data_IF_422749703743
#
_entry.id   IF_422749703743
#
_cell.length_a   1.000
_cell.length_b   1.000
_cell.length_c   1.000
_cell.angle_alpha   90.00
_cell.angle_beta   90.00
_cell.angle_gamma   90.00
#
_symmetry.space_group_name_H-M   'P 1'
#
loop_
_entity.id
_entity.type
_entity.pdbx_description
1 polymer ?
#
# COMPACT_ATOMS: atom_id res chain seq x y z
N UNK A 1 -52.47 6.45 -44.19
CA UNK A 1 -52.36 7.76 -43.23
C UNK A 1 -51.88 7.77 -41.44
N UNK A 2 -53.23 7.08 -41.06
CA UNK A 2 -53.00 7.40 -39.15
C UNK A 2 -52.02 5.97 -38.98
N UNK A 3 -51.79 5.06 -39.60
CA UNK A 3 -51.25 3.76 -39.18
C UNK A 3 -49.25 4.26 -39.33
N UNK A 4 -48.71 5.00 -40.53
CA UNK A 4 -47.39 5.40 -40.46
C UNK A 4 -47.44 7.05 -39.22
N UNK A 5 -48.15 7.57 -38.70
CA UNK A 5 -48.40 8.09 -37.88
C UNK A 5 -47.96 7.69 -36.51
N UNK A 6 -48.92 6.69 -36.47
CA UNK A 6 -48.78 6.20 -35.15
C UNK A 6 -47.49 5.06 -35.23
N UNK A 7 -47.13 4.53 -36.35
CA UNK A 7 -45.31 4.30 -36.39
C UNK A 7 -44.35 5.05 -36.38
N UNK A 8 -44.36 6.43 -36.35
CA UNK A 8 -43.24 7.11 -36.16
C UNK A 8 -43.75 8.17 -34.87
N UNK A 9 -45.06 7.82 -34.41
CA UNK A 9 -44.91 8.24 -32.53
C UNK A 9 -44.19 7.13 -32.05
N UNK A 10 -43.81 5.79 -31.90
CA UNK A 10 -43.61 4.81 -31.62
C UNK A 10 -41.99 4.99 -31.70
N UNK A 11 -41.49 4.98 -32.98
CA UNK A 11 -39.96 5.88 -32.97
C UNK A 11 -39.29 6.74 -32.31
N UNK A 12 -40.32 7.89 -31.84
CA UNK A 12 -39.95 9.06 -31.28
C UNK A 12 -39.82 8.67 -29.43
N UNK A 13 -40.37 7.58 -29.86
CA UNK A 13 -40.32 7.04 -27.61
C UNK A 13 -39.54 6.60 -27.44
N UNK A 14 -38.59 5.87 -28.10
CA UNK A 14 -37.17 4.76 -27.54
C UNK A 14 -35.94 5.75 -27.40
N UNK A 15 -35.82 6.86 -27.91
CA UNK A 15 -34.83 8.10 -27.43
C UNK A 15 -34.31 8.03 -25.87
N UNK A 16 -33.94 7.66 -25.64
CA UNK A 16 -32.95 8.14 -24.01
C UNK A 16 -33.34 7.24 -22.78
N UNK A 17 -33.24 6.22 -23.04
CA UNK A 17 -33.02 4.74 -21.86
C UNK A 17 -31.22 4.89 -21.61
N UNK A 18 -31.31 6.08 -20.45
CA UNK A 18 -29.79 5.52 -20.08
C UNK A 18 -29.74 4.68 -19.08
N UNK A 19 -29.79 3.21 -19.64
CA UNK A 19 -29.34 1.99 -19.23
C UNK A 19 -27.87 2.12 -18.80
N UNK A 20 -27.09 2.95 -18.87
CA UNK A 20 -25.40 2.85 -18.34
C UNK A 20 -25.66 2.67 -17.00
N UNK A 21 -25.32 1.42 -16.59
CA UNK A 21 -24.88 1.49 -15.32
C UNK A 21 -23.30 2.70 -14.77
N UNK A 22 -23.25 2.58 -13.67
CA UNK A 22 -22.94 4.12 -13.28
C UNK A 22 -21.22 3.71 -13.55
N UNK A 23 -20.75 3.89 -14.68
CA UNK A 23 -19.24 3.78 -15.35
C UNK A 23 -18.17 4.65 -14.68
N UNK A 24 -18.64 5.26 -13.57
CA UNK A 24 -18.18 6.27 -12.63
C UNK A 24 -17.35 5.03 -11.74
N UNK A 25 -15.92 5.66 -11.40
CA UNK A 25 -15.46 4.91 -10.24
C UNK A 25 -15.69 5.21 -9.31
N UNK A 26 -16.59 4.01 -8.41
CA UNK A 26 -17.59 3.87 -7.06
C UNK A 26 -16.51 3.71 -5.64
N UNK A 27 -16.54 5.07 -5.27
CA UNK A 27 -15.71 4.52 -3.78
C UNK A 27 -16.96 4.23 -2.83
N UNK A 28 -16.10 3.05 -1.54
CA UNK A 28 -17.00 3.04 -0.78
C UNK A 28 -17.46 4.26 0.44
N UNK A 29 -17.92 3.88 1.10
CA UNK A 29 -18.78 5.13 2.27
C UNK A 29 -17.74 5.27 3.21
N UNK A 30 -17.65 6.24 3.78
CA UNK A 30 -16.66 6.67 4.23
C UNK A 30 -16.03 5.87 5.36
N UNK A 31 -16.77 5.32 6.45
CA UNK A 31 -16.51 4.63 7.47
C UNK A 31 -15.72 2.83 6.57
N UNK A 32 -16.72 2.37 5.91
CA UNK A 32 -16.11 1.14 5.23
C UNK A 32 -14.50 1.56 4.34
N UNK A 33 -14.41 2.68 4.12
CA UNK A 33 -13.08 3.22 3.59
C UNK A 33 -11.54 3.40 4.61
N UNK A 34 -12.19 3.86 5.57
CA UNK A 34 -11.49 4.51 7.02
C UNK A 34 -11.42 2.85 7.39
N UNK A 35 -12.24 2.24 7.42
CA UNK A 35 -11.98 0.66 8.12
C UNK A 35 -10.85 -0.11 7.48
N UNK A 36 -11.00 -0.06 6.23
CA UNK A 36 -9.81 -0.89 5.10
C UNK A 36 -8.03 -0.19 5.52
N UNK A 37 -8.58 1.51 5.38
CA UNK A 37 -7.28 1.92 5.08
C UNK A 37 -6.64 2.55 6.23
N UNK A 38 -6.74 1.91 7.61
CA UNK A 38 -6.51 2.00 8.86
C UNK A 38 -4.80 1.21 8.73
N UNK A 39 -4.10 2.01 9.08
CA UNK A 39 -2.68 2.06 9.56
C UNK A 39 -2.44 0.34 10.49
N UNK A 40 -2.17 -0.33 9.80
CA UNK A 40 -1.67 -1.26 10.94
C UNK A 40 -0.90 -1.37 11.57
N UNK A 41 -1.10 -2.07 13.18
CA UNK A 41 0.11 -1.60 14.07
C UNK A 41 1.90 -2.17 13.54
N UNK A 42 2.68 -1.66 13.65
CA UNK A 42 3.60 -1.59 13.38
C UNK A 42 4.34 -2.98 13.83
N UNK A 43 5.82 -3.37 13.00
CA UNK A 43 6.29 -4.13 13.48
C UNK A 43 7.22 -3.40 15.05
N UNK A 44 7.53 -4.56 15.75
CA UNK A 44 8.05 -3.87 16.95
C UNK A 44 9.17 -4.51 16.87
N UNK A 45 10.73 -4.07 17.56
CA UNK A 45 11.79 -4.91 18.04
C UNK A 45 12.44 -3.95 18.67
N UNK A 46 12.58 -4.67 19.98
CA UNK A 46 13.46 -4.31 21.22
C UNK A 46 14.46 -4.61 21.67
N UNK A 47 15.38 -3.69 22.12
CA UNK A 47 17.29 -3.63 22.35
C UNK A 47 17.02 -4.99 23.77
N UNK A 48 18.53 -5.71 23.81
CA UNK A 48 18.11 -6.54 24.70
C UNK A 48 18.19 -6.16 26.55
N UNK A 49 18.67 -5.02 26.30
CA UNK A 49 18.74 -3.74 27.49
C UNK A 49 17.43 -3.38 28.16
N UNK A 50 15.89 -3.20 27.03
CA UNK A 50 14.62 -2.90 27.10
C UNK A 50 14.61 -1.14 27.66
N UNK A 51 15.93 -0.73 26.65
CA UNK A 51 16.13 0.77 26.71
C UNK A 51 15.25 1.19 25.32
N UNK A 52 15.17 0.60 24.06
CA UNK A 52 14.64 1.09 23.38
C UNK A 52 13.75 0.83 22.40
N UNK A 53 12.96 0.61 21.90
CA UNK A 53 11.82 0.21 21.00
C UNK A 53 12.51 0.97 19.08
N UNK A 54 12.24 -0.04 18.27
CA UNK A 54 12.32 0.18 17.14
C UNK A 54 10.78 -0.26 16.32
N UNK A 55 9.74 0.91 15.78
CA UNK A 55 8.85 0.68 15.22
C UNK A 55 9.15 0.36 13.47
N UNK A 56 8.58 -0.82 12.88
CA UNK A 56 8.96 -0.67 11.55
C UNK A 56 7.44 -0.39 11.17
N UNK A 57 6.90 0.32 10.33
CA UNK A 57 5.79 0.67 10.04
C UNK A 57 5.91 -0.25 8.62
N UNK A 58 4.25 -0.53 8.23
CA UNK A 58 4.59 -0.92 7.30
C UNK A 58 2.88 -0.61 6.26
N UNK A 59 3.15 -0.49 5.03
CA UNK A 59 1.99 -0.10 3.94
C UNK A 59 1.58 -1.95 3.55
N UNK A 60 -0.16 -1.96 4.09
CA UNK A 60 -0.62 -3.11 3.99
C UNK A 60 -1.18 -2.82 1.84
N UNK A 61 -0.98 -1.76 1.40
CA UNK A 61 -1.90 -1.39 0.11
C UNK A 61 -0.57 -0.46 -0.34
N UNK A 62 -0.24 -1.18 -0.66
CA UNK A 62 1.29 -1.17 -1.99
C UNK A 62 0.69 -0.11 -3.49
N UNK A 63 1.62 1.09 -3.33
CA UNK A 63 1.11 1.60 -4.03
C UNK A 63 1.30 1.58 -5.84
N UNK A 64 0.39 2.11 -6.57
CA UNK A 64 0.31 1.67 -7.93
C UNK A 64 1.82 1.85 -8.67
N UNK A 65 2.37 2.20 -8.28
CA UNK A 65 4.06 2.62 -8.68
C UNK A 65 4.60 1.23 -8.31
N UNK A 66 5.03 0.89 -7.27
CA UNK A 66 5.04 -0.23 -6.30
C UNK A 66 4.78 -1.47 -7.17
N UNK A 67 3.61 -2.07 -7.30
CA UNK A 67 2.67 -2.80 -8.15
C UNK A 67 2.84 -3.03 -9.67
N UNK A 68 3.55 -1.65 -10.26
CA UNK A 68 3.87 -1.38 -11.75
C UNK A 68 5.61 -1.69 -11.25
N UNK A 69 6.36 -1.97 -10.37
CA UNK A 69 7.47 -2.62 -11.10
C UNK A 69 7.93 -3.55 -11.67
N UNK A 70 9.03 -4.05 -12.20
CA UNK A 70 8.90 -4.97 -13.23
C UNK A 70 8.96 -6.24 -12.30
N UNK A 71 8.61 -7.63 -13.22
CA UNK A 71 8.91 -8.38 -12.28
C UNK A 71 8.82 -9.77 -12.76
N UNK A 72 10.01 -10.57 -12.70
CA UNK A 72 10.17 -11.88 -13.59
C UNK A 72 9.52 -13.35 -13.04
N UNK A 73 8.91 -13.95 -13.91
CA UNK A 73 8.39 -15.05 -13.16
C UNK A 73 9.41 -16.27 -13.48
N UNK A 74 10.40 -17.40 -12.52
CA UNK A 74 11.23 -17.74 -12.46
C UNK A 74 10.99 -19.21 -11.83
N UNK A 75 10.46 -20.09 -12.48
CA UNK A 75 10.61 -21.79 -11.12
C UNK A 75 9.51 -20.87 -10.28
N UNK A 76 8.81 -20.61 -10.22
CA UNK A 76 7.33 -20.32 -9.59
C UNK A 76 7.84 -18.96 -8.82
N UNK A 77 8.77 -18.25 -8.83
CA UNK A 77 9.47 -17.26 -7.91
C UNK A 77 9.10 -15.49 -9.04
N UNK A 78 9.03 -15.05 -8.09
CA UNK A 78 8.67 -13.56 -8.80
C UNK A 78 10.07 -12.18 -8.06
N UNK A 79 10.31 -12.15 -9.54
CA UNK A 79 12.14 -11.54 -8.99
C UNK A 79 12.20 -10.31 -9.27
N UNK A 80 12.53 -8.97 -8.83
CA UNK A 80 12.26 -7.63 -9.46
C UNK A 80 13.84 -7.37 -10.40
N UNK A 81 13.75 -7.49 -12.05
CA UNK A 81 15.07 -7.61 -12.22
C UNK A 81 15.97 -6.02 -11.96
N UNK A 82 15.66 -5.36 -11.49
CA UNK A 82 16.16 -4.31 -10.86
C UNK A 82 17.43 -4.34 -10.05
N UNK A 83 16.76 -5.11 -9.13
CA UNK A 83 18.16 -5.56 -7.64
C UNK A 83 18.00 -6.95 -7.21
N UNK A 84 16.96 -7.80 -8.01
CA UNK A 84 17.20 -9.33 -7.59
C UNK A 84 16.53 -9.87 -6.50
N UNK A 85 15.50 -9.15 -5.56
CA UNK A 85 14.69 -9.32 -4.69
C UNK A 85 13.56 -9.96 -5.10
N UNK A 86 12.68 -10.39 -4.12
CA UNK A 86 11.13 -10.44 -4.49
C UNK A 86 10.39 -9.30 -4.71
N UNK A 87 9.83 -9.40 -5.86
CA UNK A 87 8.85 -8.43 -6.38
C UNK A 87 7.70 -8.05 -5.31
N UNK A 88 7.33 -9.31 -4.57
CA UNK A 88 6.53 -9.33 -3.73
C UNK A 88 6.41 -9.83 -2.37
N UNK A 89 7.08 -8.32 -1.66
CA UNK A 89 7.24 -8.89 -0.22
C UNK A 89 6.75 -7.61 0.68
N UNK A 90 6.46 -7.83 1.42
CA UNK A 90 6.19 -6.71 2.79
C UNK A 90 7.10 -5.77 2.85
N UNK A 91 7.45 -4.40 2.86
CA UNK A 91 8.61 -3.72 2.86
C UNK A 91 7.86 -3.18 4.28
N UNK A 92 8.95 -2.42 4.98
CA UNK A 92 9.29 -1.25 5.85
C UNK A 92 9.11 0.25 5.15
N UNK A 93 8.08 0.47 5.44
CA UNK A 93 8.20 2.71 4.95
C UNK A 93 8.32 3.37 5.96
N UNK A 94 8.50 3.34 6.95
CA UNK A 94 8.97 3.99 8.02
C UNK A 94 9.10 3.85 9.17
N UNK A 95 10.33 4.27 9.74
CA UNK A 95 10.62 3.50 11.31
C UNK A 95 10.98 5.02 11.86
N UNK A 96 10.40 4.75 13.13
CA UNK A 96 10.23 5.61 14.55
C UNK A 96 11.08 4.94 15.83
N UNK A 97 11.83 5.71 16.64
CA UNK A 97 12.49 4.85 17.67
C UNK A 97 11.98 5.66 19.07
N UNK A 98 11.51 4.68 19.59
CA UNK A 98 10.92 5.36 21.09
C UNK A 98 12.13 4.72 22.10
N UNK A 99 12.49 5.69 23.17
CA UNK A 99 13.14 5.50 24.07
C UNK A 99 12.16 5.04 25.36
N UNK A 100 12.44 3.90 26.01
CA UNK A 100 11.01 3.62 26.61
C UNK A 100 11.22 3.85 28.38
N UNK A 101 12.27 4.31 28.87
CA UNK A 101 12.62 5.08 30.28
C UNK A 101 11.60 6.16 29.96
N UNK A 102 12.05 7.25 28.91
CA UNK A 102 11.71 8.63 29.11
C UNK A 102 10.39 8.32 28.10
N UNK A 103 9.71 7.45 27.53
CA UNK A 103 8.42 7.46 27.02
C UNK A 103 8.31 8.03 25.46
N UNK A 104 9.34 8.78 24.87
CA UNK A 104 9.42 9.68 23.99
C UNK A 104 10.06 8.96 22.56
N UNK A 105 9.38 9.12 21.69
CA UNK A 105 9.42 9.12 20.93
C UNK A 105 9.72 9.74 19.53
N UNK A 106 10.96 9.46 18.28
CA UNK A 106 11.45 10.07 17.66
C UNK A 106 11.81 9.31 16.21
N UNK A 107 11.00 10.53 15.01
CA UNK A 107 11.14 9.79 13.20
C UNK A 107 12.70 9.77 13.42
N UNK A 108 13.04 9.00 12.40
CA UNK A 108 14.27 8.86 12.31
C UNK A 108 14.75 9.54 10.68
N UNK A 109 15.34 10.58 10.51
CA UNK A 109 15.56 11.10 9.41
C UNK A 109 16.61 11.05 8.42
N UNK A 110 16.84 11.33 7.57
CA UNK A 110 17.53 11.23 6.66
C UNK A 110 17.22 9.71 6.13
N UNK A 111 16.55 9.12 5.98
CA UNK A 111 16.05 7.58 5.20
C UNK A 111 15.93 8.22 3.18
N UNK A 112 16.19 7.27 2.55
CA UNK A 112 15.50 7.17 1.08
C UNK A 112 14.41 8.03 1.04
N UNK A 113 13.79 8.59 0.05
CA UNK A 113 12.51 9.34 -0.19
C UNK A 113 11.51 8.29 -0.36
N UNK A 114 11.49 7.19 -1.25
CA UNK A 114 10.58 5.93 -1.17
C UNK A 114 11.35 4.73 -0.47
N UNK A 115 11.06 4.11 0.88
CA UNK A 115 11.72 3.42 1.25
C UNK A 115 11.65 2.22 1.42
N UNK A 116 11.49 0.86 0.93
CA UNK A 116 11.26 -0.34 0.89
C UNK A 116 12.49 -0.99 1.60
N UNK A 117 12.74 -0.55 3.01
CA UNK A 117 12.93 -1.43 3.65
C UNK A 117 13.11 -3.28 4.20
N UNK A 118 14.02 -3.72 4.20
CA UNK A 118 13.95 -5.36 4.62
C UNK A 118 14.82 -5.30 5.41
N UNK A 119 14.80 -6.77 5.64
CA UNK A 119 15.68 -7.61 6.40
C UNK A 119 16.40 -6.11 7.80
N UNK A 120 15.33 -5.75 8.62
CA UNK A 120 15.91 -5.34 9.35
C UNK A 120 16.57 -5.70 10.56
N UNK A 121 17.55 -5.67 11.44
CA UNK A 121 18.04 -5.88 12.38
C UNK A 121 19.02 -5.40 12.99
N UNK A 122 19.27 -5.15 14.68
CA UNK A 122 20.23 -4.58 15.30
C UNK A 122 21.44 -5.04 14.92
N UNK A 123 22.35 -4.24 15.21
CA UNK A 123 23.88 -5.30 15.14
C UNK A 123 24.10 -5.62 16.63
N UNK A 124 25.18 -6.83 17.17
CA UNK A 124 25.35 -7.40 17.61
C UNK A 124 25.74 -6.60 19.50
N UNK A 125 26.44 -5.25 19.21
CA UNK A 125 26.29 -4.43 20.34
C UNK A 125 24.67 -3.59 20.73
N UNK A 126 24.38 -3.68 18.98
CA UNK A 126 22.73 -2.92 19.99
C UNK A 126 22.40 -1.28 19.70
N UNK A 127 24.00 -0.90 18.73
CA UNK A 127 24.06 0.69 18.90
C UNK A 127 23.95 1.25 17.48
N UNK A 128 23.54 0.09 16.51
CA UNK A 128 23.26 0.88 15.10
C UNK A 128 22.18 -0.36 14.81
N UNK A 129 21.21 0.01 13.77
CA UNK A 129 20.33 -0.86 13.21
C UNK A 129 20.93 -0.65 11.42
N UNK A 130 20.92 -1.79 11.15
CA UNK A 130 21.16 -1.94 9.79
C UNK A 130 19.88 -2.80 8.69
N UNK A 131 19.75 -1.88 7.58
CA UNK A 131 18.01 -2.91 6.56
C UNK A 131 18.87 -3.05 5.21
N UNK A 132 18.16 -3.53 4.09
CA UNK A 132 18.37 -3.34 2.89
C UNK A 132 17.56 -2.55 2.34
N UNK A 133 17.98 -1.48 1.54
CA UNK A 133 17.18 -0.93 0.41
C UNK A 133 16.63 -1.81 -0.38
N UNK A 134 15.58 -2.32 -1.15
CA UNK A 134 14.65 -3.23 -1.68
C UNK A 134 13.86 -3.14 -2.66
#
# INVERSE_FOLDING_TARGET
MKKVILNLLFAGLGGSVLAQDAVTYQTPPKIMADLLLAKPTPGVSIDSKAEWILFSDRNPYPSIEELAMPEYKIAGMRINPNNYSPSRQTYVNSFSLKNIKTGKTSAIIGLPTTLYAGNVRWNPSETKIAFTQT
#
